data_IF_018149327523
#
_entry.id   IF_018149327523
#
_cell.length_a   1.000
_cell.length_b   1.000
_cell.length_c   1.000
_cell.angle_alpha   90.00
_cell.angle_beta   90.00
_cell.angle_gamma   90.00
#
_symmetry.space_group_name_H-M   'P 1'
#
loop_
_entity.id
_entity.type
_entity.pdbx_description
1 polymer ?
#
# COMPACT_ATOMS: atom_id res chain seq x y z
N UNK A 1 -0.93 -27.90 10.73
CA UNK A 1 -0.10 -26.86 11.33
C UNK A 1 -1.18 -25.89 12.87
N UNK A 2 -0.34 -25.87 13.84
CA UNK A 2 -1.26 -24.79 14.70
C UNK A 2 -0.55 -23.34 14.54
N UNK A 3 -1.07 -22.31 14.99
CA UNK A 3 -0.24 -21.45 14.39
C UNK A 3 -0.86 -20.06 15.81
N UNK A 4 -0.50 -19.77 16.80
CA UNK A 4 -0.53 -18.51 17.42
C UNK A 4 -0.95 -17.25 17.22
N UNK A 5 -1.88 -16.41 17.23
CA UNK A 5 -2.12 -15.30 16.96
C UNK A 5 -2.54 -14.85 18.07
N UNK A 6 -1.48 -13.90 18.62
CA UNK A 6 -2.19 -12.80 19.68
C UNK A 6 -2.66 -11.60 19.25
N UNK A 7 -4.21 -11.58 20.14
CA UNK A 7 -5.20 -10.48 19.48
C UNK A 7 -5.04 -9.64 21.10
N UNK A 8 -4.80 -8.27 21.09
CA UNK A 8 -4.94 -7.44 22.24
C UNK A 8 -4.10 -8.16 23.50
N UNK A 9 -2.64 -8.59 23.17
CA UNK A 9 -2.63 -9.57 24.64
C UNK A 9 -2.84 -10.84 24.62
N UNK A 10 -3.89 -11.47 24.44
CA UNK A 10 -4.73 -12.70 24.57
C UNK A 10 -3.90 -13.67 23.19
N UNK A 11 -3.66 -14.58 23.54
CA UNK A 11 -3.31 -15.67 22.55
C UNK A 11 -4.43 -16.56 22.19
N UNK A 12 -4.53 -16.72 20.56
CA UNK A 12 -5.54 -17.67 19.96
C UNK A 12 -5.30 -18.73 19.31
N UNK A 13 -5.42 -19.76 19.63
CA UNK A 13 -4.41 -20.83 18.66
C UNK A 13 -5.43 -21.32 17.04
N UNK A 14 -4.88 -21.09 16.54
CA UNK A 14 -5.87 -21.42 14.73
C UNK A 14 -5.04 -22.94 14.40
N UNK A 15 -6.11 -23.45 14.10
CA UNK A 15 -5.26 -24.88 13.18
C UNK A 15 -5.48 -24.91 11.67
N UNK A 16 -4.64 -25.20 11.10
CA UNK A 16 -4.55 -25.72 9.49
C UNK A 16 -4.47 -27.06 9.43
N UNK A 17 -5.54 -27.40 8.46
CA UNK A 17 -5.61 -28.73 7.96
C UNK A 17 -6.08 -28.58 6.84
N UNK A 18 -5.80 -29.72 5.95
CA UNK A 18 -6.36 -29.30 4.34
C UNK A 18 -6.81 -28.11 3.76
N UNK A 19 -6.24 -27.31 3.78
CA UNK A 19 -5.88 -26.29 3.46
C UNK A 19 -6.52 -24.91 3.61
N UNK A 20 -7.17 -25.64 4.95
CA UNK A 20 -8.49 -24.24 5.47
C UNK A 20 -7.81 -24.36 7.27
N UNK A 21 -8.36 -23.04 7.56
CA UNK A 21 -8.07 -22.63 8.77
C UNK A 21 -9.11 -22.07 9.80
N UNK A 22 -9.09 -23.14 11.23
CA UNK A 22 -10.27 -22.61 11.86
C UNK A 22 -9.71 -22.38 13.24
N UNK A 23 -10.59 -21.58 13.59
CA UNK A 23 -10.21 -21.12 15.22
C UNK A 23 -10.32 -22.60 16.55
N UNK A 24 -9.64 -22.96 16.57
CA UNK A 24 -9.45 -23.63 17.92
C UNK A 24 -10.10 -22.90 19.55
N UNK A 25 -11.40 -23.14 19.90
CA UNK A 25 -11.92 -23.40 21.12
C UNK A 25 -11.50 -24.18 22.11
N UNK A 26 -10.98 -23.96 23.12
CA UNK A 26 -11.24 -24.94 24.00
C UNK A 26 -11.78 -24.52 24.92
N UNK A 27 -12.40 -25.52 25.90
CA UNK A 27 -13.90 -25.44 27.23
C UNK A 27 -13.10 -26.44 27.93
N UNK A 28 -13.47 -26.22 29.24
CA UNK A 28 -13.31 -27.63 30.32
C UNK A 28 -14.49 -28.36 30.41
N UNK A 29 -14.68 -29.31 30.43
CA UNK A 29 -15.47 -30.52 31.15
C UNK A 29 -16.18 -30.27 32.00
N UNK A 30 -17.56 -29.95 32.11
CA UNK A 30 -17.89 -29.91 33.55
C UNK A 30 -18.95 -30.91 33.95
N UNK A 31 -19.08 -31.15 34.93
CA UNK A 31 -20.47 -32.08 35.54
C UNK A 31 -21.66 -32.59 35.17
N UNK A 32 -22.24 -33.44 34.92
CA UNK A 32 -23.38 -33.90 34.32
C UNK A 32 -24.67 -32.61 35.10
N UNK A 33 -24.19 -32.49 35.71
CA UNK A 33 -25.32 -31.56 36.57
C UNK A 33 -25.08 -30.13 36.34
N UNK A 34 -24.01 -29.68 35.49
CA UNK A 34 -23.77 -28.43 35.46
C UNK A 34 -24.80 -27.90 33.91
N UNK A 35 -25.82 -26.98 34.27
CA UNK A 35 -26.64 -26.84 33.18
C UNK A 35 -26.16 -25.17 32.96
N UNK A 36 -25.10 -24.40 33.20
CA UNK A 36 -24.74 -23.07 32.61
C UNK A 36 -24.07 -23.26 31.41
N UNK A 37 -24.51 -22.46 30.48
CA UNK A 37 -23.71 -22.49 29.63
C UNK A 37 -22.75 -21.62 29.45
N UNK A 38 -21.38 -22.32 29.39
CA UNK A 38 -20.28 -21.57 28.87
C UNK A 38 -20.12 -20.67 27.82
N UNK A 39 -19.91 -19.43 28.21
CA UNK A 39 -19.88 -18.93 27.38
C UNK A 39 -18.09 -18.58 25.73
N UNK A 40 -18.00 -19.02 25.01
CA UNK A 40 -16.50 -18.74 24.69
C UNK A 40 -16.62 -17.60 23.74
N UNK A 41 -15.60 -16.85 24.32
CA UNK A 41 -15.25 -16.05 23.45
C UNK A 41 -14.55 -15.75 22.19
N UNK A 42 -14.94 -15.28 21.40
CA UNK A 42 -14.45 -15.02 19.81
C UNK A 42 -13.14 -13.73 20.43
N UNK A 43 -12.20 -13.89 19.32
CA UNK A 43 -11.81 -12.47 18.95
C UNK A 43 -12.29 -11.64 18.39
N UNK A 44 -12.58 -9.86 18.39
CA UNK A 44 -12.57 -9.11 17.62
C UNK A 44 -11.25 -8.77 16.71
N UNK A 45 -11.21 -9.84 15.47
CA UNK A 45 -10.29 -10.03 14.64
C UNK A 45 -10.42 -10.54 13.49
N UNK A 46 -10.55 -10.06 12.23
CA UNK A 46 -10.41 -10.94 11.05
C UNK A 46 -8.70 -11.56 10.98
N UNK A 47 -8.83 -12.91 11.00
CA UNK A 47 -7.53 -13.47 10.08
C UNK A 47 -7.54 -13.65 8.73
N UNK A 48 -6.25 -13.45 8.27
CA UNK A 48 -6.06 -13.41 6.83
C UNK A 48 -5.20 -14.47 6.67
N UNK A 49 -5.43 -15.10 5.44
CA UNK A 49 -4.94 -16.07 5.31
C UNK A 49 -4.14 -16.17 3.71
N UNK A 50 -2.84 -16.99 3.46
CA UNK A 50 -3.23 -17.80 1.95
C UNK A 50 -4.44 -18.47 1.53
N UNK A 51 -4.47 -18.72 -0.17
CA UNK A 51 -6.00 -19.63 -0.45
C UNK A 51 -5.55 -20.76 -0.13
N UNK A 52 -4.41 -21.65 0.45
CA UNK A 52 -4.11 -22.85 0.99
C UNK A 52 -4.24 -22.77 3.07
N UNK A 53 -4.67 -21.42 3.31
CA UNK A 53 -4.95 -21.71 4.99
C UNK A 53 -4.04 -21.27 5.84
N UNK A 54 -2.55 -21.31 5.46
CA UNK A 54 -1.49 -20.47 5.80
C UNK A 54 -2.24 -18.92 6.17
N UNK A 55 -1.78 -18.62 8.21
CA UNK A 55 -1.74 -17.54 8.39
C UNK A 55 -1.01 -15.92 8.01
N UNK A 56 -1.61 -14.98 7.47
CA UNK A 56 -0.55 -14.11 7.33
C UNK A 56 -0.54 -12.97 7.78
N UNK A 57 -1.87 -12.32 8.54
CA UNK A 57 -2.10 -11.41 9.11
C UNK A 57 -3.10 -11.25 9.88
N UNK A 58 -3.33 -10.05 10.72
CA UNK A 58 -5.01 -10.04 11.27
C UNK A 58 -4.87 -8.45 11.40
N UNK A 59 -6.49 -8.40 11.21
CA UNK A 59 -6.76 -6.83 10.90
C UNK A 59 -8.22 -6.55 12.51
N UNK A 60 -8.10 -5.63 12.25
CA UNK A 60 -9.61 -5.25 13.66
C UNK A 60 -11.00 -4.60 12.70
N UNK A 61 -11.92 -5.78 12.91
CA UNK A 61 -13.03 -5.15 12.29
C UNK A 61 -13.60 -4.12 12.88
N UNK A 62 -14.66 -2.97 11.88
CA UNK A 62 -15.14 -2.00 12.64
C UNK A 62 -16.42 -2.15 13.11
N UNK A 63 -17.38 -1.52 13.99
CA UNK A 63 -18.29 -1.62 14.88
C UNK A 63 -19.58 -1.97 13.45
N UNK A 64 -19.73 -1.73 12.58
CA UNK A 64 -20.76 -2.46 11.29
C UNK A 64 -20.29 -3.91 10.99
N UNK A 65 -19.14 -4.48 11.23
CA UNK A 65 -18.59 -5.43 10.74
C UNK A 65 -19.19 -6.62 11.58
N UNK A 66 -18.89 -8.06 11.08
CA UNK A 66 -18.56 -9.12 11.83
C UNK A 66 -17.67 -9.64 12.63
N UNK A 67 -18.09 -9.44 14.23
CA UNK A 67 -16.30 -9.93 15.15
C UNK A 67 -15.46 -10.54 14.61
N UNK A 68 -16.29 -11.47 13.97
CA UNK A 68 -14.49 -12.46 13.55
C UNK A 68 -15.52 -13.20 12.40
N UNK A 69 -13.83 -13.28 11.48
CA UNK A 69 -13.46 -13.61 10.26
C UNK A 69 -12.49 -14.65 9.97
N UNK A 70 -12.42 -15.09 9.25
CA UNK A 70 -11.08 -16.02 8.75
C UNK A 70 -11.27 -15.78 6.88
N UNK A 71 -10.12 -15.26 6.44
CA UNK A 71 -10.35 -14.70 4.79
C UNK A 71 -9.28 -14.99 4.43
N UNK A 72 -9.35 -15.32 2.83
CA UNK A 72 -8.47 -15.44 1.95
C UNK A 72 -7.69 -13.96 2.03
N UNK A 73 -6.33 -13.26 1.71
CA UNK A 73 -6.01 -12.32 0.69
C UNK A 73 -6.97 -11.80 -0.21
N UNK A 74 -6.76 -12.56 -1.22
CA UNK A 74 -7.42 -12.20 -2.19
C UNK A 74 -8.92 -12.23 -2.02
N UNK A 75 -9.61 -12.70 -0.94
CA UNK A 75 -11.16 -12.15 -0.66
C UNK A 75 -10.93 -10.51 -0.44
N UNK A 76 -10.05 -10.63 0.90
CA UNK A 76 -9.84 -8.95 1.47
C UNK A 76 -10.23 -8.14 0.38
N UNK A 77 -8.78 -8.38 -0.71
CA UNK A 77 -8.53 -7.38 -1.90
C UNK A 77 -9.74 -7.33 -2.56
N UNK A 78 -10.56 -8.40 -2.62
CA UNK A 78 -12.24 -8.43 -3.26
C UNK A 78 -13.30 -7.24 -2.70
N UNK A 79 -12.52 -7.04 -1.09
CA UNK A 79 -14.09 -6.26 -0.35
C UNK A 79 -13.61 -4.96 -0.23
N UNK A 80 -12.00 -4.52 -0.73
CA UNK A 80 -11.67 -3.33 -0.87
C UNK A 80 -10.75 -2.77 0.36
N UNK A 81 -10.74 -3.82 1.38
CA UNK A 81 -10.04 -3.60 2.84
C UNK A 81 -8.53 -3.49 2.31
N UNK A 82 -8.09 -2.07 3.45
CA UNK A 82 -6.92 -2.13 3.60
C UNK A 82 -6.41 -1.47 5.02
N UNK A 83 -5.20 -1.68 5.33
CA UNK A 83 -4.97 -1.39 6.84
C UNK A 83 -3.63 -0.40 6.96
N UNK A 84 -2.89 0.43 5.84
CA UNK A 84 -2.07 1.18 5.78
C UNK A 84 -2.16 2.34 6.08
N UNK A 85 -3.15 2.63 5.74
CA UNK A 85 -3.62 4.12 5.15
C UNK A 85 -4.90 4.42 6.45
N UNK A 86 -4.53 5.09 7.23
CA UNK A 86 -6.06 4.94 8.49
C UNK A 86 -6.91 5.98 8.60
N UNK A 87 -6.47 7.39 7.56
CA UNK A 87 -7.67 8.47 6.70
C UNK A 87 -8.38 7.74 5.25
N UNK A 88 -8.11 6.82 4.81
CA UNK A 88 -8.59 5.86 3.47
C UNK A 88 -9.83 5.19 4.28
N UNK A 89 -10.76 4.90 2.94
CA UNK A 89 -11.82 4.25 3.30
C UNK A 89 -11.24 2.60 3.59
N UNK A 90 -12.36 1.84 4.17
CA UNK A 90 -12.43 0.63 3.97
C UNK A 90 -10.69 0.24 4.75
N UNK A 91 -10.38 1.08 5.69
CA UNK A 91 -9.70 0.86 6.59
C UNK A 91 -9.89 0.11 7.95
N UNK A 92 -8.78 -0.75 8.39
CA UNK A 92 -8.70 -1.72 9.35
C UNK A 92 -7.69 -1.94 9.70
N UNK A 93 -7.81 -1.30 11.02
CA UNK A 93 -6.33 -1.46 12.13
C UNK A 93 -5.29 -2.82 11.75
N UNK A 94 -4.24 -3.11 11.48
CA UNK A 94 -3.27 -4.05 11.50
C UNK A 94 -3.46 -4.42 12.90
N UNK A 95 -3.82 -5.73 13.43
CA UNK A 95 -3.40 -6.40 14.84
C UNK A 95 -2.12 -6.92 15.14
N UNK A 96 -1.67 -7.52 14.04
CA UNK A 96 -1.17 -9.38 14.09
C UNK A 96 -0.15 -8.97 12.89
N UNK A 97 1.18 -9.49 12.66
CA UNK A 97 1.56 -10.39 11.62
C UNK A 97 2.32 -11.36 11.78
N UNK A 98 2.07 -12.54 11.38
CA UNK A 98 3.17 -13.59 11.02
C UNK A 98 4.38 -13.38 11.20
N UNK A 99 5.28 -13.56 11.95
CA UNK A 99 6.79 -13.81 11.79
C UNK A 99 7.17 -14.57 11.16
N UNK A 100 6.43 -15.37 10.43
CA UNK A 100 7.23 -16.24 9.42
C UNK A 100 6.83 -16.08 8.14
N UNK A 101 6.07 -14.52 7.77
CA UNK A 101 6.15 -13.95 6.88
C UNK A 101 7.58 -13.22 6.71
N UNK A 102 8.36 -13.10 7.57
CA UNK A 102 9.85 -12.68 7.08
C UNK A 102 10.67 -13.66 7.63
N UNK A 103 10.51 -14.91 7.23
CA UNK A 103 11.62 -16.20 7.70
C UNK A 103 11.39 -17.11 6.04
N UNK A 104 12.98 -16.70 5.58
CA UNK A 104 13.30 -17.19 4.53
C UNK A 104 13.00 -18.54 4.05
N UNK A 105 12.34 -19.40 3.24
CA UNK A 105 11.60 -20.68 3.42
C UNK A 105 10.48 -21.25 3.47
N UNK A 106 9.64 -20.12 4.74
CA UNK A 106 8.81 -20.85 5.21
C UNK A 106 7.58 -20.62 4.26
N UNK A 107 6.49 -20.80 5.05
CA UNK A 107 5.04 -20.99 4.28
C UNK A 107 4.50 -19.74 3.64
N UNK A 108 4.44 -18.93 4.72
CA UNK A 108 3.74 -17.61 5.06
C UNK A 108 5.18 -16.77 4.31
N UNK A 109 6.53 -17.19 4.14
CA UNK A 109 7.10 -15.95 3.29
C UNK A 109 6.73 -16.25 1.49
N UNK A 110 6.27 -17.22 0.73
CA UNK A 110 6.23 -17.42 -0.13
C UNK A 110 4.83 -16.72 -0.23
N UNK A 111 4.28 -15.85 0.41
CA UNK A 111 2.76 -15.27 0.16
C UNK A 111 3.40 -13.74 -0.82
N UNK A 112 4.75 -13.21 -0.58
CA UNK A 112 4.88 -11.85 -0.29
C UNK A 112 6.09 -11.79 -1.76
N UNK A 113 6.23 -10.97 -2.36
CA UNK A 113 7.30 -10.19 -2.52
C UNK A 113 7.79 -9.21 -1.63
N UNK A 114 9.04 -9.83 -1.33
CA UNK A 114 9.44 -8.77 -0.65
C UNK A 114 10.59 -7.64 -1.14
N UNK A 115 10.56 -6.72 0.39
CA UNK A 115 11.16 -5.54 -0.54
C UNK A 115 11.46 -4.39 0.80
N UNK A 116 12.88 -4.10 0.35
CA UNK A 116 12.96 -2.76 1.76
C UNK A 116 12.57 -1.44 1.24
N UNK A 117 12.27 -0.40 1.93
CA UNK A 117 11.68 0.85 1.25
C UNK A 117 13.42 1.53 0.50
N UNK A 118 14.65 1.25 0.22
CA UNK A 118 15.65 1.57 -0.45
C UNK A 118 15.55 0.82 -1.81
N UNK A 119 14.73 -0.28 -1.78
CA UNK A 119 14.40 -1.15 -3.32
C UNK A 119 13.33 -0.40 -3.70
N UNK A 120 12.32 -0.41 -2.88
CA UNK A 120 11.33 0.97 -3.98
C UNK A 120 11.76 2.31 -4.19
N UNK A 121 12.70 2.72 -3.31
CA UNK A 121 13.49 4.03 -4.04
C UNK A 121 14.14 4.34 -4.84
N UNK A 122 14.93 3.50 -5.03
CA UNK A 122 16.04 2.87 -5.96
C UNK A 122 15.32 2.72 -7.14
N UNK A 123 14.08 2.38 -7.54
CA UNK A 123 13.13 2.32 -8.54
C UNK A 123 12.91 3.98 -8.98
N UNK A 124 12.11 4.29 -8.04
CA UNK A 124 11.10 5.73 -7.99
C UNK A 124 12.30 6.74 -8.28
N UNK A 125 13.54 6.48 -8.07
CA UNK A 125 14.26 8.14 -8.31
C UNK A 125 14.63 8.29 -9.62
N UNK A 126 14.57 6.80 -10.80
CA UNK A 126 14.59 6.35 -11.51
C UNK A 126 13.99 7.64 -12.45
N UNK A 127 14.25 8.68 -13.17
CA UNK A 127 13.38 9.97 -13.90
C UNK A 127 12.92 9.06 -15.12
N UNK A 128 11.50 8.75 -15.52
CA UNK A 128 10.75 8.19 -16.77
C UNK A 128 9.39 9.35 -17.09
N UNK A 129 9.66 9.08 -18.51
CA UNK A 129 8.48 9.84 -18.89
C UNK A 129 6.90 9.21 -18.31
N UNK A 130 6.04 9.96 -17.68
CA UNK A 130 5.01 9.16 -17.75
C UNK A 130 4.25 8.86 -18.30
N UNK A 131 3.80 8.51 -19.58
CA UNK A 131 3.74 6.82 -20.10
C UNK A 131 4.42 5.58 -20.18
N UNK A 132 5.34 5.77 -19.32
CA UNK A 132 6.11 4.64 -19.09
C UNK A 132 5.34 3.54 -18.03
N UNK A 133 4.63 3.91 -16.80
CA UNK A 133 3.82 3.85 -15.96
C UNK A 133 2.94 2.94 -16.76
N UNK A 134 2.45 2.81 -18.04
CA UNK A 134 1.22 2.29 -18.33
C UNK A 134 1.44 0.32 -18.18
N UNK A 135 0.76 -0.24 -17.66
CA UNK A 135 0.60 -1.67 -18.17
C UNK A 135 1.31 -2.35 -18.66
N UNK A 136 2.57 -2.93 -18.29
CA UNK A 136 3.34 -3.95 -18.84
C UNK A 136 4.71 -3.40 -19.26
N UNK A 137 4.75 -2.01 -19.24
CA UNK A 137 5.92 -0.76 -19.36
C UNK A 137 7.09 -0.92 -18.79
N UNK A 138 8.24 -0.25 -18.29
CA UNK A 138 9.73 -0.69 -17.54
C UNK A 138 9.49 0.50 -16.30
N UNK A 139 7.81 1.10 -16.49
CA UNK A 139 7.77 2.20 -15.09
C UNK A 139 6.66 1.15 -14.45
N UNK A 140 5.85 0.20 -15.18
CA UNK A 140 5.03 -0.29 -14.11
C UNK A 140 5.58 -1.38 -13.40
N UNK A 141 5.73 -0.57 -11.92
CA UNK A 141 6.82 -1.48 -11.35
C UNK A 141 5.76 -2.57 -10.59
N UNK A 142 4.80 -2.98 -10.57
CA UNK A 142 4.02 -3.76 -10.18
C UNK A 142 4.06 -5.17 -11.11
N UNK A 143 4.93 -5.33 -12.48
CA UNK A 143 5.21 -6.57 -13.85
C UNK A 143 6.46 -6.59 -13.37
N UNK A 144 7.24 -5.79 -13.03
CA UNK A 144 8.54 -5.76 -13.14
C UNK A 144 9.40 -6.88 -11.63
N UNK A 145 10.61 -7.51 -12.20
CA UNK A 145 10.64 -8.71 -11.91
C UNK A 145 11.59 -7.64 -10.01
N UNK A 146 11.82 -5.95 -9.88
CA UNK A 146 12.55 -6.20 -9.05
C UNK A 146 11.47 -5.00 -8.11
N UNK A 147 10.09 -5.08 -8.85
CA UNK A 147 9.13 -4.41 -8.44
C UNK A 147 8.15 -5.69 -7.92
N UNK A 148 6.82 -5.70 -8.25
CA UNK A 148 5.67 -6.59 -7.26
C UNK A 148 6.02 -7.86 -8.31
N UNK A 149 6.18 -7.85 -9.22
CA UNK A 149 6.53 -9.32 -9.89
C UNK A 149 4.79 -10.48 -10.19
N UNK A 150 4.12 -9.32 -10.15
CA UNK A 150 2.71 -10.04 -10.31
C UNK A 150 2.27 -10.45 -8.75
N UNK A 151 2.97 -10.47 -7.80
CA UNK A 151 2.24 -10.77 -6.71
C UNK A 151 1.16 -9.93 -6.28
N UNK A 152 0.24 -10.01 -4.98
CA UNK A 152 -1.16 -9.50 -4.86
C UNK A 152 0.04 -8.70 -3.71
N UNK A 153 0.51 -9.04 -2.51
CA UNK A 153 0.99 -8.94 -1.31
C UNK A 153 2.39 -8.75 -1.66
N UNK A 154 2.99 -7.57 -1.08
CA UNK A 154 4.43 -7.15 -0.72
C UNK A 154 4.52 -7.10 1.25
N UNK A 155 5.42 -7.19 1.36
CA UNK A 155 6.26 -7.35 2.48
C UNK A 155 7.70 -6.28 2.49
N UNK A 156 7.51 -5.37 2.80
CA UNK A 156 8.06 -4.25 3.05
C UNK A 156 8.80 -4.13 4.86
N UNK A 157 9.85 -4.22 4.80
CA UNK A 157 10.01 -4.61 6.56
C UNK A 157 9.93 -4.66 7.63
N UNK A 158 9.46 -5.97 7.01
CA UNK A 158 8.12 -7.10 8.15
C UNK A 158 6.38 -6.32 7.60
N UNK A 159 6.08 -5.35 7.21
CA UNK A 159 4.87 -4.85 7.24
C UNK A 159 4.19 -5.23 5.68
N UNK A 160 3.09 -6.40 5.58
CA UNK A 160 2.60 -6.37 4.51
C UNK A 160 1.62 -4.97 3.66
N UNK A 161 1.78 -4.45 2.51
CA UNK A 161 1.03 -3.91 1.81
C UNK A 161 0.51 -4.61 0.38
N UNK A 162 -0.63 -3.81 -0.28
CA UNK A 162 -1.08 -3.89 -1.63
C UNK A 162 0.29 -3.74 -2.45
N UNK A 163 0.25 -4.80 -3.43
CA UNK A 163 1.56 -4.56 -4.14
C UNK A 163 0.99 -3.22 -5.19
N UNK A 164 -0.14 -3.00 -5.55
CA UNK A 164 -0.95 -1.77 -5.87
C UNK A 164 -0.79 -0.59 -5.73
N UNK A 165 -1.05 -0.74 -4.46
CA UNK A 165 -0.51 0.74 -3.33
C UNK A 165 0.59 1.17 -3.61
N UNK A 166 1.83 0.48 -3.15
CA UNK A 166 3.20 0.55 -3.54
C UNK A 166 3.99 0.79 -5.29
N UNK A 167 3.03 -0.09 -6.06
CA UNK A 167 3.11 0.67 -7.29
C UNK A 167 2.54 2.04 -7.58
N UNK A 168 2.43 2.64 -7.05
CA UNK A 168 1.54 4.18 -7.38
C UNK A 168 3.12 4.96 -6.98
N UNK A 169 4.28 4.56 -5.78
CA UNK A 169 5.06 5.46 -5.57
C UNK A 169 5.97 5.68 -6.72
N UNK A 170 6.40 5.37 -7.48
CA UNK A 170 6.89 5.99 -8.78
C UNK A 170 6.72 6.63 -9.40
N UNK A 171 5.00 6.76 -9.42
CA UNK A 171 4.72 7.59 -10.68
C UNK A 171 4.11 8.75 -9.98
N UNK A 172 3.80 8.79 -8.54
CA UNK A 172 3.71 9.94 -7.61
C UNK A 172 4.95 10.60 -7.54
N UNK A 173 6.27 10.24 -7.32
CA UNK A 173 7.21 10.80 -7.49
C UNK A 173 7.78 11.68 -8.96
N UNK A 174 7.68 11.09 -9.90
CA UNK A 174 8.08 11.42 -11.38
C UNK A 174 6.72 12.54 -11.69
N UNK A 175 5.28 12.36 -11.19
CA UNK A 175 4.94 13.52 -11.63
C UNK A 175 4.78 14.39 -10.82
N UNK A 176 5.15 14.11 -10.13
CA UNK A 176 5.62 15.30 -9.09
C UNK A 176 6.94 16.58 -9.52
N UNK A 177 7.70 15.63 -9.94
CA UNK A 177 9.08 16.28 -10.51
C UNK A 177 8.33 17.12 -11.33
N UNK A 178 8.04 16.60 -12.52
CA UNK A 178 7.34 16.92 -13.42
C UNK A 178 6.70 18.20 -13.40
N UNK A 179 5.80 18.47 -12.68
CA UNK A 179 5.06 19.46 -12.25
C UNK A 179 5.50 20.63 -11.43
N UNK A 180 6.34 20.33 -10.76
CA UNK A 180 7.13 21.14 -9.82
C UNK A 180 8.50 21.63 -10.60
N UNK A 181 9.18 21.22 -12.08
CA UNK A 181 9.99 21.69 -12.86
C UNK A 181 9.15 22.61 -13.58
N UNK A 182 7.83 22.48 -13.78
CA UNK A 182 6.75 23.54 -14.21
C UNK A 182 6.38 24.72 -13.59
N UNK A 183 6.19 24.61 -12.65
CA UNK A 183 5.21 25.45 -11.86
C UNK A 183 6.23 26.11 -10.72
N UNK A 184 7.54 25.91 -10.67
CA UNK A 184 8.19 26.24 -9.83
C UNK A 184 7.35 26.13 -8.22
N UNK A 185 6.40 25.57 -7.71
CA UNK A 185 5.58 25.36 -6.00
C UNK A 185 5.43 24.30 -6.30
N UNK A 186 5.78 24.35 -5.23
CA UNK A 186 5.82 22.18 -4.18
C UNK A 186 4.01 22.03 -4.36
N UNK A 187 3.49 22.76 -3.59
CA UNK A 187 1.94 22.52 -3.35
C UNK A 187 1.24 22.73 -4.74
N UNK A 188 1.07 23.04 -5.54
CA UNK A 188 0.38 22.77 -6.59
C UNK A 188 0.92 21.86 -8.02
N UNK A 189 2.53 21.48 -7.13
CA UNK A 189 2.92 20.34 -8.16
C UNK A 189 1.97 19.04 -7.36
N UNK A 190 2.07 19.13 -5.65
CA UNK A 190 1.73 18.09 -5.11
C UNK A 190 -0.12 17.69 -5.72
N UNK A 191 -0.76 18.89 -5.47
CA UNK A 191 -1.98 18.97 -5.99
C UNK A 191 -2.64 18.44 -7.72
N UNK A 192 -1.27 19.12 -8.32
CA UNK A 192 -1.40 18.33 -9.32
C UNK A 192 -1.28 17.09 -9.97
N UNK A 193 -0.23 16.66 -9.60
CA UNK A 193 -0.26 15.00 -9.44
C UNK A 193 -0.96 13.81 -8.86
N UNK A 194 -1.81 14.45 -7.67
CA UNK A 194 -3.25 13.99 -7.26
C UNK A 194 -4.29 13.89 -8.30
N UNK A 195 -4.27 14.76 -8.92
CA UNK A 195 -5.59 15.45 -10.04
C UNK A 195 -4.95 14.37 -10.89
N UNK A 196 -4.09 14.14 -11.50
CA UNK A 196 -3.29 13.14 -12.55
C UNK A 196 -3.45 11.66 -11.81
N UNK A 197 -3.18 11.61 -10.81
CA UNK A 197 -3.34 10.52 -10.26
C UNK A 197 -5.04 9.93 -10.64
N UNK A 198 -5.95 10.48 -10.10
CA UNK A 198 -7.18 10.36 -10.01
C UNK A 198 -7.42 10.23 -11.96
N UNK A 199 -7.25 10.90 -12.82
CA UNK A 199 -7.72 10.65 -14.03
C UNK A 199 -7.10 9.55 -14.49
N UNK A 200 -6.21 9.38 -14.17
CA UNK A 200 -5.07 7.49 -14.81
C UNK A 200 -5.10 6.33 -13.82
N UNK A 201 -6.19 6.24 -12.99
CA UNK A 201 -6.64 5.54 -11.87
C UNK A 201 -7.18 3.71 -12.24
N UNK A 202 -7.52 4.16 -13.81
CA UNK A 202 -7.43 2.61 -14.48
C UNK A 202 -6.30 2.45 -15.32
N UNK A 203 -5.54 3.18 -15.17
CA UNK A 203 -4.23 3.04 -16.07
C UNK A 203 -3.94 3.52 -17.79
N UNK A 204 -5.16 4.19 -18.03
CA UNK A 204 -5.66 4.39 -19.40
C UNK A 204 -5.09 5.98 -19.24
N UNK A 205 -4.67 6.08 -20.81
CA UNK A 205 -4.34 8.06 -21.28
C UNK A 205 -6.23 8.37 -21.36
N UNK A 206 -6.46 9.27 -20.64
CA UNK A 206 -7.81 9.20 -20.38
C UNK A 206 -9.02 8.46 -19.73
N UNK A 207 -8.63 7.88 -18.97
CA UNK A 207 -9.90 7.25 -18.35
C UNK A 207 -10.50 8.26 -17.64
N UNK A 208 -11.82 8.19 -17.95
CA UNK A 208 -13.05 8.91 -17.26
C UNK A 208 -12.83 8.43 -16.13
N UNK A 209 -12.70 8.88 -15.15
CA UNK A 209 -13.40 8.62 -13.82
C UNK A 209 -14.13 9.84 -13.49
N UNK A 210 -14.98 10.09 -14.24
CA UNK A 210 -15.85 11.34 -14.07
C UNK A 210 -17.07 11.44 -13.05
N UNK A 211 -16.86 10.05 -12.20
CA UNK A 211 -17.05 10.40 -10.61
C UNK A 211 -15.92 10.94 -9.39
N UNK A 212 -15.10 10.82 -10.10
CA UNK A 212 -13.65 10.65 -9.40
C UNK A 212 -13.43 9.56 -8.14
N UNK A 213 -12.59 8.91 -8.11
CA UNK A 213 -11.90 7.69 -7.71
C UNK A 213 -12.10 8.18 -5.80
N UNK A 214 -13.02 7.63 -5.10
CA UNK A 214 -13.32 7.63 -4.14
C UNK A 214 -12.05 7.89 -2.87
N UNK A 215 -12.18 8.07 -1.58
CA UNK A 215 -11.14 8.35 -0.59
C UNK A 215 -10.27 6.90 -0.75
N UNK A 216 -9.95 6.25 -1.74
CA UNK A 216 -8.92 4.83 -1.65
C UNK A 216 -7.50 5.44 -1.07
N UNK A 217 -6.72 4.22 -0.71
CA UNK A 217 -5.78 3.98 -0.40
C UNK A 217 -4.35 4.35 -1.81
N UNK A 218 -4.40 4.49 -2.90
CA UNK A 218 -3.73 4.92 -3.80
C UNK A 218 -3.59 6.33 -3.73
N UNK A 219 -4.68 7.29 -3.59
CA UNK A 219 -4.12 8.85 -3.10
C UNK A 219 -3.32 9.24 -2.36
N UNK A 220 -3.39 8.33 -1.09
CA UNK A 220 -2.43 8.54 0.16
C UNK A 220 -1.54 8.27 0.00
N UNK A 221 -1.29 7.33 -1.24
CA UNK A 221 0.43 6.70 -1.55
C UNK A 221 1.21 7.70 -2.35
N UNK A 222 0.21 8.06 -3.24
CA UNK A 222 0.74 8.62 -4.20
C UNK A 222 1.13 10.31 -3.22
N UNK A 223 0.37 10.57 -2.92
CA UNK A 223 0.67 11.61 -1.17
C UNK A 223 1.51 11.46 -0.67
N UNK A 224 1.84 10.70 -0.48
CA UNK A 224 3.31 10.04 0.52
C UNK A 224 4.40 10.06 -0.35
N UNK A 225 4.48 9.95 -1.30
CA UNK A 225 5.57 9.93 -2.61
C UNK A 225 5.97 11.52 -3.12
N UNK A 226 4.16 12.08 -3.22
CA UNK A 226 4.78 13.56 -3.48
C UNK A 226 5.42 13.94 -2.71
N UNK A 227 5.11 13.96 -1.44
CA UNK A 227 5.39 14.59 0.00
C UNK A 227 6.94 14.15 0.64
N UNK A 228 7.49 12.86 0.08
CA UNK A 228 8.57 12.60 0.17
C UNK A 228 9.60 13.10 -0.83
N UNK A 229 9.16 13.27 -2.27
CA UNK A 229 9.80 13.72 -3.25
C UNK A 229 10.25 14.75 -3.27
N UNK A 230 9.22 15.63 -2.40
CA UNK A 230 9.61 17.31 -2.01
C UNK A 230 10.54 18.01 -1.03
N UNK A 231 11.09 16.91 -0.69
CA UNK A 231 12.65 17.03 0.43
C UNK A 231 13.69 16.00 0.11
N UNK A 232 13.06 15.38 -0.75
CA UNK A 232 14.36 14.28 -1.29
C UNK A 232 14.88 14.73 -2.60
N UNK A 233 14.37 15.82 -3.76
CA UNK A 233 14.55 16.51 -4.47
C UNK A 233 15.02 17.52 -4.29
N UNK A 234 16.14 18.57 -5.27
CA UNK A 234 16.23 20.01 -5.37
C UNK A 234 16.63 20.10 -6.91
N UNK A 235 15.31 21.05 -7.15
CA UNK A 235 15.48 21.74 -8.21
C UNK A 235 16.62 22.31 -8.54
N UNK A 236 17.29 22.56 -9.67
CA UNK A 236 18.39 23.19 -10.68
C UNK A 236 18.27 23.55 -11.78
N UNK A 237 18.80 24.86 -12.01
CA UNK A 237 18.48 25.24 -13.25
C UNK A 237 20.33 24.56 -14.12
N UNK A 238 19.38 23.55 -15.51
CA UNK A 238 20.66 22.98 -15.93
C UNK A 238 20.01 23.28 -17.60
N UNK A 239 21.26 23.25 -18.03
CA UNK A 239 21.43 23.14 -19.76
C UNK A 239 21.08 21.78 -20.08
N UNK A 240 19.83 20.99 -20.87
CA UNK A 240 19.78 20.12 -21.19
C UNK A 240 20.11 18.81 -20.62
N UNK A 241 19.51 17.59 -20.82
CA UNK A 241 19.96 16.21 -20.74
C UNK A 241 18.16 15.71 -20.73
N UNK A 242 17.27 16.11 -22.17
CA UNK A 242 16.15 15.01 -21.98
C UNK A 242 16.38 14.52 -23.62
N UNK A 243 16.58 12.90 -23.10
CA UNK A 243 15.88 12.14 -24.56
C UNK A 243 15.12 12.17 -25.17
N UNK A 244 14.57 12.85 -26.36
CA UNK A 244 13.80 12.66 -26.98
C UNK A 244 12.32 14.05 -27.08
N UNK A 245 12.93 14.62 -28.68
CA UNK A 245 11.44 15.25 -28.85
C UNK A 245 10.19 15.99 -28.45
N UNK A 246 10.57 17.20 -28.08
CA UNK A 246 9.81 18.19 -28.68
C UNK A 246 10.18 19.60 -29.58
N UNK A 247 10.15 19.58 -30.48
CA UNK A 247 10.28 20.92 -31.30
C UNK A 247 9.50 22.05 -30.93
N UNK A 248 10.48 23.32 -31.04
CA UNK A 248 9.79 24.82 -31.58
C UNK A 248 9.10 25.40 -30.00
N UNK A 249 10.04 26.09 -29.28
CA UNK A 249 9.73 27.13 -28.45
C UNK A 249 10.70 27.70 -27.30
N UNK A 250 11.69 28.46 -27.26
CA UNK A 250 11.67 29.39 -26.19
C UNK A 250 13.42 28.82 -25.53
N UNK A 251 14.19 29.70 -25.37
CA UNK A 251 15.40 29.74 -24.77
C UNK A 251 15.02 29.76 -22.77
N UNK A 252 14.19 29.11 -22.40
CA UNK A 252 14.19 28.89 -21.17
C UNK A 252 14.76 28.35 -20.40
N UNK A 253 16.07 28.69 -19.33
CA UNK A 253 16.95 27.24 -18.81
C UNK A 253 16.13 25.89 -18.52
N UNK A 254 16.19 25.04 -18.70
CA UNK A 254 15.91 23.65 -18.44
C UNK A 254 16.04 23.43 -16.79
N UNK A 255 14.91 23.57 -16.57
CA UNK A 255 15.04 23.04 -14.57
C UNK A 255 14.47 21.49 -14.62
N UNK A 256 15.64 21.16 -13.92
CA UNK A 256 15.63 19.44 -14.06
C UNK A 256 15.57 19.28 -12.62
N UNK A 257 15.41 18.33 -12.02
CA UNK A 257 15.74 17.97 -10.70
C UNK A 257 16.65 16.74 -10.55
N UNK A 258 17.12 16.77 -9.41
CA UNK A 258 18.21 15.83 -8.70
C UNK A 258 17.84 15.29 -7.70
N UNK A 259 18.26 14.00 -7.42
CA UNK A 259 18.03 13.41 -6.44
C UNK A 259 18.93 13.48 -5.19
N UNK A 260 18.74 14.41 -3.74
CA UNK A 260 19.28 14.91 -2.60
C UNK A 260 18.84 13.90 -1.30
N UNK A 261 19.14 12.72 -1.15
CA UNK A 261 18.13 12.43 0.19
C UNK A 261 18.52 13.08 1.91
N UNK A 262 17.14 13.39 1.88
CA UNK A 262 17.09 14.05 3.30
C UNK A 262 16.46 13.38 4.39
N UNK A 263 15.10 12.51 3.90
CA UNK A 263 14.53 11.56 5.03
C UNK A 263 13.47 10.71 4.23
N UNK A 264 13.71 9.62 4.85
CA UNK A 264 12.76 8.73 3.80
C UNK A 264 11.22 8.40 4.76
N UNK A 265 11.35 9.22 5.98
CA UNK A 265 9.90 9.33 6.90
C UNK A 265 8.77 9.33 6.44
N UNK A 266 8.34 10.44 5.55
CA UNK A 266 7.14 10.99 5.02
C UNK A 266 7.03 9.66 3.83
N UNK A 267 7.44 9.10 3.29
CA UNK A 267 7.49 7.60 2.26
C UNK A 267 6.99 6.50 3.30
N UNK A 268 7.16 6.49 4.80
CA UNK A 268 6.70 5.00 5.98
C UNK A 268 5.62 5.18 6.17
N UNK A 269 5.50 6.77 6.70
CA UNK A 269 4.51 7.04 7.54
C UNK A 269 3.37 7.35 6.58
N UNK A 270 2.19 6.56 7.76
CA UNK A 270 0.57 7.87 6.88
C UNK A 270 0.12 9.04 7.08
N UNK A 271 -0.74 9.59 5.94
CA UNK A 271 -0.70 10.63 5.98
C UNK A 271 -1.34 11.69 7.26
N UNK A 272 -1.09 12.28 7.41
CA UNK A 272 -1.44 13.30 8.97
C UNK A 272 -2.66 14.08 8.05
N UNK A 273 -3.85 14.16 9.19
CA UNK A 273 -4.84 14.95 8.73
C UNK A 273 -4.73 16.31 8.22
N UNK A 274 -3.42 17.20 8.68
CA UNK A 274 -3.11 18.34 8.36
C UNK A 274 -2.55 18.46 7.02
N UNK A 275 -1.85 17.33 6.52
CA UNK A 275 -1.04 17.37 5.10
C UNK A 275 -2.71 16.83 3.88
N UNK A 276 -3.68 15.88 4.44
CA UNK A 276 -5.02 15.38 3.94
C UNK A 276 -5.60 17.20 3.70
N UNK A 277 -6.00 17.74 4.30
CA UNK A 277 -6.75 19.00 4.62
C UNK A 277 -6.21 19.89 3.20
N UNK A 278 -4.34 20.00 3.40
CA UNK A 278 -3.99 20.84 2.25
C UNK A 278 -3.85 20.30 0.87
N UNK A 279 -3.88 19.26 0.55
CA UNK A 279 -3.44 18.40 -0.46
C UNK A 279 -4.53 17.10 -1.20
N UNK A 280 -5.67 17.02 -0.49
CA UNK A 280 -6.65 16.23 -0.55
C UNK A 280 -7.42 16.97 -2.38
N UNK A 281 -7.76 16.16 -3.30
CA UNK A 281 -8.31 16.53 -5.03
C UNK A 281 -9.25 15.83 -5.03
N UNK A 282 -9.24 14.45 -4.17
CA UNK A 282 -10.57 13.72 -4.13
C UNK A 282 -11.80 14.06 -3.83
N UNK A 283 -13.35 13.95 -4.31
CA UNK A 283 -14.32 14.59 -3.56
C UNK A 283 -14.77 13.28 -2.41
N UNK A 284 -15.65 13.63 -1.09
CA UNK A 284 -15.76 13.02 -0.42
C UNK A 284 -16.79 11.71 -0.61
#
# INVERSE_FOLDING_TARGET
METIVTIDGVPYTFVTEEGATSLKLESATTTSSDSVPQVLTLPDAWLITRGNGVPLFAVRPTASDKPFRILTAERLYSEQIQWFEPLADFYRERLWVNPQCAEEGAEAFAAFKHHTWQSIIDFAIVDRESFMYYKGLPGDWKKQPDGGAGYLLCLVEGEPYWTDGLGQIPFGVDTFRMYWQQTDDVDTAIRKTGKTGLEWADGTLGGNDEEGSENVYDNFIILRACLWASKNFRRVAGTKSFGGLRAAGGDAPSVSTVYQPVSNDLLKSSITAEALARYKVWKP
#
